data_IF_384645685998
#
_entry.id   IF_384645685998
#
_cell.length_a   1.000
_cell.length_b   1.000
_cell.length_c   1.000
_cell.angle_alpha   90.00
_cell.angle_beta   90.00
_cell.angle_gamma   90.00
#
_symmetry.space_group_name_H-M   'P 1'
#
loop_
_entity.id
_entity.type
_entity.pdbx_description
1 polymer ?
#
# COMPACT_ATOMS: atom_id res chain seq x y z
N UNK A 1 -19.32 -20.52 -4.02
CA UNK A 1 -18.49 -19.88 -5.03
C UNK A 1 -18.91 -18.37 -5.18
N UNK A 2 -18.54 -17.37 -5.23
CA UNK A 2 -19.21 -16.04 -5.61
C UNK A 2 -18.28 -15.52 -6.47
N UNK A 3 -19.01 -13.88 -6.61
CA UNK A 3 -18.36 -12.82 -7.62
C UNK A 3 -18.10 -11.75 -6.98
N UNK A 4 -16.68 -11.90 -6.35
CA UNK A 4 -16.27 -10.09 -5.78
C UNK A 4 -16.10 -9.41 -6.95
N UNK A 5 -16.70 -8.15 -6.55
CA UNK A 5 -16.07 -7.07 -7.46
C UNK A 5 -15.46 -6.25 -7.00
N UNK A 6 -14.40 -5.57 -7.04
CA UNK A 6 -13.42 -4.61 -6.70
C UNK A 6 -13.36 -3.41 -7.27
N UNK A 7 -13.97 -2.45 -6.95
CA UNK A 7 -13.64 -1.24 -8.00
C UNK A 7 -12.44 -0.16 -7.46
N UNK A 8 -12.38 0.39 -8.14
CA UNK A 8 -11.34 1.39 -7.88
C UNK A 8 -11.53 2.37 -9.34
N UNK A 9 -11.01 4.06 -8.72
CA UNK A 9 -11.25 5.17 -9.77
C UNK A 9 -10.46 4.76 -11.51
N UNK A 10 -9.07 3.98 -10.63
CA UNK A 10 -8.40 3.44 -11.68
C UNK A 10 -7.64 4.93 -12.50
N UNK A 11 -7.31 5.76 -11.98
CA UNK A 11 -6.74 7.43 -12.40
C UNK A 11 -5.20 7.16 -13.20
N UNK A 12 -4.55 6.67 -12.18
CA UNK A 12 -3.23 6.82 -11.96
C UNK A 12 -2.73 4.98 -11.27
N UNK A 13 -1.19 4.91 -12.15
CA UNK A 13 -0.22 4.17 -11.69
C UNK A 13 -0.15 3.66 -9.93
N UNK A 14 -0.81 4.53 -9.33
CA UNK A 14 -0.41 4.75 -8.06
C UNK A 14 -0.34 3.06 -6.90
N UNK A 15 0.33 3.08 -5.84
CA UNK A 15 0.02 1.85 -4.84
C UNK A 15 -1.48 1.38 -4.74
N UNK A 16 -2.78 2.25 -4.87
CA UNK A 16 -3.96 2.11 -4.56
C UNK A 16 -4.44 0.84 -5.53
N UNK A 17 -3.79 1.31 -6.62
CA UNK A 17 -4.00 0.88 -8.06
C UNK A 17 -3.65 -0.61 -8.30
N UNK A 18 -2.33 -0.39 -7.83
CA UNK A 18 -1.19 -1.75 -7.88
C UNK A 18 -2.20 -3.35 -6.87
N UNK A 19 -2.79 -2.38 -6.04
CA UNK A 19 -3.20 -3.08 -4.62
C UNK A 19 -4.47 -3.62 -5.18
N UNK A 20 -5.36 -3.06 -6.39
CA UNK A 20 -6.47 -3.50 -6.48
C UNK A 20 -6.27 -4.40 -7.72
N UNK A 21 -5.32 -4.74 -8.43
CA UNK A 21 -4.83 -5.72 -9.69
C UNK A 21 -4.28 -6.90 -8.25
N UNK A 22 -3.30 -6.53 -6.96
CA UNK A 22 -2.60 -7.70 -6.56
C UNK A 22 -3.89 -8.69 -5.69
N UNK A 23 -4.80 -7.79 -5.28
CA UNK A 23 -6.43 -8.71 -4.77
C UNK A 23 -6.75 -9.19 -5.67
N UNK A 24 -6.92 -8.68 -6.64
CA UNK A 24 -7.93 -9.32 -7.68
C UNK A 24 -7.30 -10.63 -8.52
N UNK A 25 -5.97 -10.46 -8.72
CA UNK A 25 -4.77 -11.54 -9.17
C UNK A 25 -4.73 -12.55 -7.69
N UNK A 26 -4.98 -12.22 -6.47
CA UNK A 26 -4.47 -13.18 -5.81
C UNK A 26 -6.20 -13.58 -4.85
N UNK A 27 -7.00 -13.64 -5.05
CA UNK A 27 -8.47 -13.93 -5.00
C UNK A 27 -8.64 -15.06 -6.02
N UNK A 28 -8.23 -14.62 -7.12
CA UNK A 28 -8.40 -15.71 -8.38
C UNK A 28 -7.12 -16.72 -8.50
N UNK A 29 -6.34 -16.53 -7.82
CA UNK A 29 -5.11 -17.86 -7.86
C UNK A 29 -5.03 -18.43 -6.51
N UNK A 30 -5.88 -18.15 -5.11
CA UNK A 30 -5.87 -18.42 -3.75
C UNK A 30 -7.14 -19.06 -3.28
N UNK A 31 -8.29 -18.88 -4.10
CA UNK A 31 -9.94 -18.89 -3.78
C UNK A 31 -10.40 -19.49 -4.52
N UNK A 32 -11.63 -19.97 -4.83
CA UNK A 32 -12.72 -20.30 -5.15
C UNK A 32 -13.53 -19.16 -6.11
N UNK A 33 -13.72 -18.33 -5.02
CA UNK A 33 -13.98 -16.90 -5.90
C UNK A 33 -13.43 -16.09 -7.21
N UNK A 34 -14.56 -15.61 -8.18
CA UNK A 34 -14.13 -14.59 -9.15
C UNK A 34 -14.00 -13.41 -8.86
N UNK A 35 -13.22 -13.27 -9.01
CA UNK A 35 -12.85 -11.48 -8.81
C UNK A 35 -13.45 -10.44 -10.22
N UNK A 36 -13.76 -9.30 -10.50
CA UNK A 36 -14.32 -8.41 -11.20
C UNK A 36 -13.67 -7.48 -10.85
N UNK A 37 -12.32 -6.71 -11.88
CA UNK A 37 -12.31 -5.40 -11.57
C UNK A 37 -13.50 -4.81 -12.08
N UNK A 38 -13.61 -3.31 -11.53
CA UNK A 38 -14.84 -2.24 -11.80
C UNK A 38 -13.76 -0.91 -12.05
N UNK A 39 -14.09 -0.79 -13.33
CA UNK A 39 -13.03 0.32 -13.45
C UNK A 39 -13.97 1.83 -14.17
N UNK A 40 -14.05 2.58 -13.52
CA UNK A 40 -14.59 4.13 -13.87
C UNK A 40 -14.48 4.36 -14.95
N UNK A 41 -13.12 4.65 -15.58
CA UNK A 41 -12.88 4.97 -16.68
C UNK A 41 -12.51 3.25 -17.59
N UNK A 42 -10.89 3.76 -18.51
CA UNK A 42 -10.73 2.54 -18.74
C UNK A 42 -9.80 1.93 -17.91
N UNK A 43 -9.18 0.85 -17.95
CA UNK A 43 -7.81 0.63 -17.16
C UNK A 43 -6.27 1.21 -18.40
N UNK A 44 -5.72 1.89 -17.44
CA UNK A 44 -4.22 2.52 -17.53
C UNK A 44 -3.37 1.03 -18.40
N UNK A 45 -3.20 1.40 -19.78
CA UNK A 45 -2.24 -0.06 -20.65
C UNK A 45 -1.19 -0.39 -19.32
N UNK A 46 -0.66 0.31 -18.97
CA UNK A 46 0.56 0.52 -17.63
C UNK A 46 0.14 -0.94 -16.67
N UNK A 47 -1.12 -0.75 -16.37
CA UNK A 47 -1.74 -1.52 -15.17
C UNK A 47 -2.15 -3.01 -15.96
N UNK A 48 -2.48 -3.01 -17.03
CA UNK A 48 -3.18 -3.98 -18.09
C UNK A 48 -1.98 -5.11 -17.57
N UNK A 49 -0.48 -4.77 -17.69
CA UNK A 49 0.28 -5.60 -17.64
C UNK A 49 0.61 -6.39 -15.94
N UNK A 50 0.05 -6.22 -14.98
CA UNK A 50 0.10 -6.03 -13.69
C UNK A 50 -1.49 -7.46 -13.31
N UNK A 51 -2.07 -7.45 -14.41
CA UNK A 51 -2.72 -8.28 -14.43
C UNK A 51 -3.19 -9.41 -14.82
N UNK A 52 -3.46 -10.42 -14.13
CA UNK A 52 -4.09 -12.18 -14.10
C UNK A 52 -4.26 -12.31 -15.91
N UNK A 53 -4.37 -13.06 -17.03
CA UNK A 53 -5.30 -13.06 -17.90
C UNK A 53 -6.80 -13.21 -17.74
N UNK A 54 -7.31 -13.81 -16.29
CA UNK A 54 -8.43 -14.78 -16.40
C UNK A 54 -9.07 -13.32 -15.60
N UNK A 55 -8.41 -12.59 -14.78
CA UNK A 55 -9.01 -11.88 -13.96
C UNK A 55 -9.88 -11.08 -15.47
N UNK A 56 -11.43 -10.77 -14.88
CA UNK A 56 -12.15 -9.96 -16.13
C UNK A 56 -12.07 -8.50 -15.30
N UNK A 57 -12.39 -7.58 -16.64
CA UNK A 57 -12.16 -6.07 -16.34
C UNK A 57 -13.63 -5.42 -17.15
N UNK A 58 -14.40 -4.90 -16.36
CA UNK A 58 -15.30 -4.35 -16.73
C UNK A 58 -15.37 -2.91 -16.66
N UNK A 59 -15.18 -1.99 -17.30
CA UNK A 59 -14.23 -0.74 -18.40
C UNK A 59 -15.91 -0.20 -18.37
N UNK A 60 -15.82 1.42 -18.18
CA UNK A 60 -16.86 2.77 -18.30
C UNK A 60 -18.06 2.51 -17.53
N UNK A 61 -18.20 1.90 -16.65
CA UNK A 61 -19.20 2.37 -15.30
C UNK A 61 -20.01 3.47 -15.32
N UNK A 62 -19.66 3.78 -16.01
CA UNK A 62 -20.40 5.59 -16.59
C UNK A 62 -21.87 5.53 -17.21
N UNK A 63 -22.62 4.65 -17.29
CA UNK A 63 -24.07 4.71 -17.83
C UNK A 63 -24.81 5.76 -17.28
N UNK A 64 -25.75 6.35 -17.94
CA UNK A 64 -26.89 6.82 -17.65
C UNK A 64 -27.86 6.42 -16.27
N UNK A 65 -27.96 4.87 -16.87
CA UNK A 65 -28.96 4.65 -15.90
C UNK A 65 -28.01 3.11 -14.98
N UNK A 66 -28.19 2.99 -13.49
CA UNK A 66 -27.97 2.45 -13.22
C UNK A 66 -27.14 0.98 -13.51
N UNK A 67 -26.13 0.54 -13.00
CA UNK A 67 -25.72 -0.97 -13.75
C UNK A 67 -25.94 -2.25 -12.42
N UNK A 68 -26.91 -3.22 -12.70
CA UNK A 68 -27.28 -4.53 -11.66
C UNK A 68 -25.96 -5.19 -11.99
N UNK A 69 -25.10 -5.16 -11.20
CA UNK A 69 -24.03 -6.13 -10.95
C UNK A 69 -24.32 -7.28 -10.68
N UNK A 70 -25.02 -7.52 -10.27
CA UNK A 70 -25.49 -8.87 -9.42
C UNK A 70 -26.37 -9.69 -10.71
N UNK A 71 -27.21 -9.17 -11.58
CA UNK A 71 -27.56 -9.35 -12.42
C UNK A 71 -26.82 -9.80 -14.12
N UNK A 72 -25.81 -8.73 -13.78
CA UNK A 72 -24.98 -8.78 -15.10
C UNK A 72 -23.90 -9.42 -15.24
N UNK A 73 -23.20 -9.64 -13.82
CA UNK A 73 -22.07 -10.38 -13.95
C UNK A 73 -22.06 -10.97 -12.55
N UNK A 74 -22.96 -11.42 -11.55
CA UNK A 74 -23.23 -12.00 -10.18
C UNK A 74 -22.80 -11.85 -9.26
N UNK A 75 -22.10 -10.56 -9.11
CA UNK A 75 -21.56 -10.01 -8.10
C UNK A 75 -22.21 -9.74 -7.08
N UNK A 76 -22.06 -10.68 -5.91
CA UNK A 76 -22.51 -10.23 -4.20
C UNK A 76 -21.70 -9.96 -3.41
N UNK A 77 -20.52 -9.51 -3.91
CA UNK A 77 -19.74 -8.83 -2.33
C UNK A 77 -19.00 -7.55 -3.03
N UNK A 78 -19.42 -6.60 -3.19
CA UNK A 78 -18.30 -5.73 -3.35
C UNK A 78 -17.66 -4.71 -2.70
N UNK A 79 -15.76 -4.83 -3.24
CA UNK A 79 -15.26 -4.05 -2.31
C UNK A 79 -14.75 -2.66 -2.94
N UNK A 80 -14.51 -1.83 -2.49
CA UNK A 80 -14.60 0.16 -2.65
C UNK A 80 -13.46 0.30 -2.51
N UNK A 81 -12.71 0.36 -2.86
CA UNK A 81 -11.08 0.92 -2.44
C UNK A 81 -11.06 2.76 -2.60
N UNK A 82 -10.76 3.19 -1.38
CA UNK A 82 -10.41 4.76 -1.62
C UNK A 82 -11.00 5.19 -2.55
N UNK A 83 -12.42 5.05 -2.67
CA UNK A 83 -13.18 5.77 -2.93
C UNK A 83 -14.43 6.31 -1.80
N UNK A 84 -14.55 7.89 -2.14
CA UNK A 84 -15.56 7.85 -1.41
C UNK A 84 -16.91 7.98 -1.51
N UNK A 85 -17.75 7.22 -0.85
CA UNK A 85 -19.51 6.77 -1.22
C UNK A 85 -20.09 7.59 -2.08
N UNK A 86 -19.62 8.82 -1.79
CA UNK A 86 -20.16 10.40 -3.06
C UNK A 86 -20.37 9.68 -4.61
N UNK A 87 -19.37 8.68 -4.93
CA UNK A 87 -19.35 8.05 -6.28
C UNK A 87 -20.77 7.13 -6.61
N UNK A 88 -21.31 6.87 -5.72
CA UNK A 88 -22.83 6.16 -5.80
C UNK A 88 -24.17 6.59 -5.95
N UNK A 89 -24.65 7.13 -7.46
CA UNK A 89 -25.85 7.82 -7.69
C UNK A 89 -27.11 7.23 -6.80
N UNK A 90 -26.95 6.13 -6.63
CA UNK A 90 -28.37 5.38 -5.63
C UNK A 90 -28.30 6.11 -3.97
N UNK A 91 -27.38 6.70 -3.62
CA UNK A 91 -27.62 7.23 -2.23
C UNK A 91 -27.90 8.43 -2.66
N UNK A 92 -29.17 8.41 -1.99
CA UNK A 92 -29.71 10.19 -2.47
C UNK A 92 -29.16 11.56 -2.62
N UNK A 93 -28.70 11.79 -2.93
CA UNK A 93 -28.73 13.66 -2.96
C UNK A 93 -27.15 14.15 -2.30
N UNK A 94 -26.41 14.27 -3.02
CA UNK A 94 -25.12 15.22 -2.52
C UNK A 94 -25.27 16.54 -3.29
N UNK A 95 -25.74 17.76 -2.93
CA UNK A 95 -25.68 19.02 -3.65
C UNK A 95 -24.07 19.50 -2.88
N UNK A 96 -23.56 19.91 -4.02
CA UNK A 96 -22.12 20.56 -4.00
C UNK A 96 -20.97 19.98 -4.23
N UNK A 97 -20.43 20.99 -5.01
CA UNK A 97 -19.01 20.66 -5.67
C UNK A 97 -18.36 19.55 -6.41
N UNK A 98 -18.74 19.73 -7.70
CA UNK A 98 -17.81 18.12 -8.65
C UNK A 98 -18.64 17.18 -8.80
N UNK A 99 -19.70 16.93 -8.98
CA UNK A 99 -20.43 15.87 -9.91
C UNK A 99 -19.85 15.56 -11.03
N UNK A 100 -18.61 15.56 -11.51
CA UNK A 100 -18.20 15.17 -13.02
C UNK A 100 -18.07 13.83 -13.13
N UNK A 101 -18.39 13.07 -12.21
CA UNK A 101 -18.50 11.63 -12.67
C UNK A 101 -19.00 10.35 -11.07
N UNK A 102 -20.29 10.44 -11.38
CA UNK A 102 -20.97 9.51 -10.42
C UNK A 102 -21.07 7.71 -11.48
N UNK A 103 -20.59 7.04 -10.30
CA UNK A 103 -20.76 5.62 -10.69
C UNK A 103 -22.10 5.28 -10.30
N UNK A 104 -22.71 4.86 -11.73
CA UNK A 104 -23.92 4.65 -11.13
C UNK A 104 -24.36 3.08 -11.15
N UNK A 105 -24.18 2.40 -9.75
CA UNK A 105 -24.38 0.98 -9.51
C UNK A 105 -25.76 0.62 -8.53
N UNK A 106 -26.83 -0.09 -9.17
CA UNK A 106 -27.48 -0.30 -8.42
C UNK A 106 -26.87 -1.47 -7.37
N UNK A 107 -27.06 -0.88 -6.05
CA UNK A 107 -26.42 -1.38 -4.87
C UNK A 107 -27.62 -2.52 -4.11
N UNK A 108 -29.10 -2.03 -4.49
CA UNK A 108 -29.92 -2.85 -3.86
C UNK A 108 -30.31 -4.30 -4.26
N UNK A 109 -29.16 -5.18 -5.14
CA UNK A 109 -29.02 -6.26 -5.68
C UNK A 109 -27.68 -6.97 -4.68
N UNK A 110 -26.60 -5.92 -4.54
CA UNK A 110 -25.57 -6.17 -3.55
C UNK A 110 -25.94 -7.05 -2.20
N UNK A 111 -25.12 -7.99 -1.73
CA UNK A 111 -25.65 -8.35 -0.54
C UNK A 111 -24.57 -8.01 0.20
N UNK A 112 -23.21 -7.97 0.01
CA UNK A 112 -22.49 -7.21 1.12
C UNK A 112 -21.51 -5.95 0.50
N UNK A 113 -21.16 -5.16 0.99
CA UNK A 113 -19.94 -4.35 0.61
C UNK A 113 -19.42 -3.65 1.81
N UNK A 114 -17.85 -4.07 1.53
CA UNK A 114 -16.28 -3.91 1.73
C UNK A 114 -15.84 -2.41 1.63
N UNK A 115 -15.57 -1.71 2.45
CA UNK A 115 -14.82 -0.44 2.11
C UNK A 115 -13.32 -0.78 2.54
N UNK A 116 -12.91 -0.31 2.09
CA UNK A 116 -11.27 -0.54 1.70
C UNK A 116 -10.64 1.34 1.93
N UNK A 117 -9.85 1.48 2.91
CA UNK A 117 -9.98 2.75 3.67
C UNK A 117 -8.24 2.92 3.91
N UNK A 118 -7.16 3.73 2.76
CA UNK A 118 -6.19 3.89 2.95
C UNK A 118 -5.84 4.98 3.97
N UNK A 119 -6.51 5.96 3.93
CA UNK A 119 -6.67 7.65 4.69
C UNK A 119 -7.86 7.60 5.50
N UNK A 120 -7.12 8.28 6.55
CA UNK A 120 -8.61 8.76 7.58
C UNK A 120 -9.74 9.67 6.85
N UNK A 121 -10.50 9.17 6.34
CA UNK A 121 -11.57 10.22 5.53
C UNK A 121 -13.14 9.72 6.69
N UNK A 122 -13.53 10.87 6.45
CA UNK A 122 -15.20 10.51 7.33
C UNK A 122 -15.97 9.99 6.98
N UNK A 123 -16.15 8.64 6.61
CA UNK A 123 -17.14 7.73 6.23
C UNK A 123 -18.59 7.38 6.53
N UNK A 124 -18.92 7.85 7.93
CA UNK A 124 -19.83 7.70 9.23
C UNK A 124 -21.19 7.67 8.68
N UNK A 125 -21.44 8.80 7.67
CA UNK A 125 -23.30 9.48 7.25
C UNK A 125 -23.37 8.12 6.40
N UNK A 126 -22.41 8.13 5.24
CA UNK A 126 -22.60 7.40 4.19
C UNK A 126 -23.03 5.46 4.23
N UNK A 127 -21.58 5.68 5.06
CA UNK A 127 -21.98 3.30 5.52
C UNK A 127 -23.09 3.48 6.37
N UNK A 128 -24.09 4.42 7.19
CA UNK A 128 -25.14 3.82 8.15
C UNK A 128 -26.12 4.11 7.28
N UNK A 129 -26.66 4.52 6.46
CA UNK A 129 -27.24 4.81 5.16
C UNK A 129 -27.40 3.62 4.34
N UNK A 130 -26.31 2.54 4.06
CA UNK A 130 -26.15 1.89 3.18
C UNK A 130 -26.62 0.50 4.07
N UNK A 131 -26.15 0.83 5.22
CA UNK A 131 -26.40 -0.58 6.56
C UNK A 131 -27.71 -0.36 7.09
N UNK A 132 -28.74 0.33 6.92
CA UNK A 132 -29.75 0.93 7.09
C UNK A 132 -30.87 0.23 6.07
N UNK A 133 -30.07 -0.18 4.80
CA UNK A 133 -30.64 -0.82 3.66
C UNK A 133 -30.34 -2.46 3.39
N UNK A 134 -30.46 -2.77 4.55
CA UNK A 134 -29.74 -3.99 4.68
C UNK A 134 -29.13 -4.74 4.09
N UNK A 135 -28.15 -3.81 3.61
CA UNK A 135 -27.02 -4.76 2.98
C UNK A 135 -25.62 -4.27 3.91
N UNK A 136 -25.13 -6.18 4.39
CA UNK A 136 -24.13 -5.75 4.77
C UNK A 136 -22.54 -4.66 4.71
N UNK A 137 -22.78 -4.55 5.34
CA UNK A 137 -21.31 -3.65 5.51
C UNK A 137 -20.34 -3.58 6.05
N UNK A 138 -19.24 -3.67 5.84
CA UNK A 138 -17.83 -3.68 6.29
C UNK A 138 -16.80 -3.18 6.33
N UNK A 139 -15.91 -2.87 6.99
CA UNK A 139 -15.05 -1.81 7.10
C UNK A 139 -13.20 -2.53 7.04
N UNK A 140 -12.58 -2.42 6.03
CA UNK A 140 -11.45 -2.51 5.91
C UNK A 140 -10.30 -1.53 5.86
N UNK A 141 -9.27 -1.40 7.24
CA UNK A 141 -8.20 -0.40 7.63
C UNK A 141 -6.59 -1.18 7.00
N UNK A 142 -5.76 -0.01 6.36
CA UNK A 142 -4.31 -0.48 5.86
C UNK A 142 -3.62 -0.72 6.78
N UNK A 143 -4.29 0.10 8.39
CA UNK A 143 -3.13 -0.17 9.18
C UNK A 143 -4.19 0.41 11.04
N UNK A 144 -2.98 0.01 11.94
CA UNK A 144 -3.93 -0.51 13.48
C UNK A 144 -4.59 0.93 13.68
N UNK A 145 -3.91 1.87 13.45
CA UNK A 145 -4.00 3.35 14.12
C UNK A 145 -5.54 3.97 13.54
N UNK A 146 -5.62 3.72 12.25
CA UNK A 146 -6.58 4.16 11.59
C UNK A 146 -7.98 3.19 12.51
N UNK A 147 -8.06 1.77 12.14
CA UNK A 147 -8.63 0.67 12.88
C UNK A 147 -9.68 1.26 14.55
N UNK A 148 -7.77 1.62 15.42
CA UNK A 148 -8.60 1.73 16.28
C UNK A 148 -9.26 3.13 16.37
N UNK A 149 -8.93 4.29 15.68
CA UNK A 149 -9.97 5.43 15.46
C UNK A 149 -11.06 5.35 15.22
N UNK A 150 -11.27 4.47 14.63
CA UNK A 150 -12.96 4.16 14.16
C UNK A 150 -13.43 3.78 15.23
N UNK A 151 -12.75 2.53 15.71
CA UNK A 151 -13.37 2.66 17.21
C UNK A 151 -13.44 3.22 18.63
N UNK A 152 -12.89 4.65 18.59
CA UNK A 152 -12.64 5.00 19.80
C UNK A 152 -13.41 6.70 19.72
N UNK A 153 -12.95 7.28 18.50
CA UNK A 153 -13.22 8.74 17.70
C UNK A 153 -14.82 9.11 17.65
N UNK A 154 -14.98 9.98 18.43
CA UNK A 154 -16.92 10.33 18.03
C UNK A 154 -17.56 10.37 17.03
N UNK A 155 -16.83 10.93 15.53
CA UNK A 155 -16.94 11.15 14.73
C UNK A 155 -17.20 10.24 13.63
N UNK A 156 -16.65 8.98 14.07
CA UNK A 156 -17.47 7.33 13.57
C UNK A 156 -18.57 6.21 14.40
N UNK A 157 -18.99 7.64 15.26
CA UNK A 157 -20.03 6.63 16.50
C UNK A 157 -21.13 5.70 15.88
N UNK A 158 -21.24 6.61 14.41
CA UNK A 158 -22.39 5.93 13.50
C UNK A 158 -22.15 4.50 12.82
N UNK A 159 -21.27 3.83 12.77
CA UNK A 159 -20.67 3.18 12.11
C UNK A 159 -19.32 2.33 12.95
N UNK A 160 -18.91 2.31 13.82
CA UNK A 160 -18.49 2.15 15.41
C UNK A 160 -19.05 0.81 15.42
N UNK A 161 -20.30 0.25 15.18
CA UNK A 161 -20.29 -0.82 15.39
C UNK A 161 -20.38 -1.89 14.17
N UNK A 162 -20.35 -1.52 13.21
CA UNK A 162 -19.89 -2.17 11.95
C UNK A 162 -18.39 -3.10 11.70
N UNK A 163 -18.59 -3.92 11.69
CA UNK A 163 -17.32 -5.09 11.23
C UNK A 163 -16.52 -4.69 10.41
N UNK A 164 -15.27 -4.84 11.15
CA UNK A 164 -14.00 -3.97 10.62
C UNK A 164 -12.62 -5.05 11.15
N UNK A 165 -11.88 -4.85 10.23
CA UNK A 165 -10.62 -5.39 9.97
C UNK A 165 -9.50 -4.82 9.31
N UNK A 166 -8.21 -4.88 9.95
CA UNK A 166 -7.04 -4.62 9.38
C UNK A 166 -7.02 -5.46 8.20
N UNK A 167 -6.88 -4.69 6.82
CA UNK A 167 -5.97 -5.87 5.86
C UNK A 167 -4.79 -4.73 5.50
N UNK A 168 -3.56 -5.21 4.99
CA UNK A 168 -2.35 -4.53 4.67
C UNK A 168 -2.72 -4.44 2.80
N UNK A 169 -2.10 -4.29 2.03
CA UNK A 169 -1.72 -4.19 0.82
C UNK A 169 -0.99 -5.93 0.44
N UNK A 170 -1.61 -6.81 -0.35
CA UNK A 170 -0.47 -7.91 -0.65
C UNK A 170 0.62 -7.63 -1.49
N UNK A 171 1.33 -8.19 -1.20
CA UNK A 171 2.85 -8.21 -1.84
C UNK A 171 3.12 -9.40 -3.01
N UNK A 172 3.64 -9.58 -3.84
CA UNK A 172 3.80 -10.90 -4.50
C UNK A 172 5.12 -11.20 -4.42
N UNK A 173 5.14 -11.81 -3.19
CA UNK A 173 6.80 -12.93 -3.01
C UNK A 173 7.52 -13.49 -3.98
N UNK A 174 6.76 -13.84 -5.09
CA UNK A 174 7.42 -14.85 -5.93
C UNK A 174 8.29 -13.87 -6.63
N UNK A 175 7.82 -12.73 -7.05
CA UNK A 175 8.39 -11.95 -8.07
C UNK A 175 9.90 -10.96 -6.68
N UNK A 176 9.93 -11.64 -5.44
CA UNK A 176 10.94 -11.23 -4.57
C UNK A 176 11.82 -11.75 -4.18
N UNK A 177 13.37 -11.45 -5.11
CA UNK A 177 14.41 -12.27 -5.11
C UNK A 177 15.16 -11.81 -3.74
N UNK A 178 14.95 -13.26 -2.85
CA UNK A 178 16.17 -13.55 -1.97
C UNK A 178 17.84 -13.40 -1.85
N UNK A 179 18.45 -13.75 -3.21
CA UNK A 179 19.64 -13.59 -3.23
C UNK A 179 19.85 -12.31 -3.20
N UNK A 180 20.98 -11.76 -2.41
CA UNK A 180 21.43 -10.43 -2.54
C UNK A 180 22.96 -10.38 -3.34
N UNK A 181 22.89 -9.70 -3.89
CA UNK A 181 24.53 -9.59 -4.87
C UNK A 181 25.56 -9.22 -3.88
N UNK A 182 26.75 -9.94 -4.17
CA UNK A 182 27.97 -9.56 -3.36
C UNK A 182 28.00 -8.40 -3.62
N UNK A 183 28.44 -7.80 -2.28
CA UNK A 183 29.28 -6.30 -2.63
C UNK A 183 30.10 -6.30 -1.46
N UNK A 184 31.31 -5.27 -1.76
CA UNK A 184 32.55 -5.34 -0.77
C UNK A 184 32.08 -4.02 0.13
N UNK A 185 30.68 -3.32 -0.29
CA UNK A 185 30.24 -1.67 0.93
C UNK A 185 28.83 -2.31 0.88
N UNK A 186 28.47 -1.69 2.08
CA UNK A 186 27.13 -1.85 2.44
C UNK A 186 26.50 -0.94 1.44
N UNK A 187 25.33 -1.64 0.81
CA UNK A 187 24.20 -0.63 0.17
C UNK A 187 22.99 -0.40 0.88
N UNK A 188 23.16 1.19 1.09
CA UNK A 188 21.89 1.59 1.20
C UNK A 188 21.61 2.15 0.54
N UNK A 189 19.56 1.97 0.18
CA UNK A 189 18.79 2.41 -0.73
C UNK A 189 17.41 2.36 -0.30
N UNK A 190 16.38 2.95 -1.49
CA UNK A 190 15.14 3.09 -1.37
C UNK A 190 14.75 2.93 -2.93
N UNK A 191 13.79 2.60 -3.06
CA UNK A 191 12.53 2.73 -4.15
C UNK A 191 11.54 3.41 -3.89
N UNK A 192 11.00 4.51 -4.04
CA UNK A 192 9.65 5.34 -4.35
C UNK A 192 9.05 6.07 -5.59
N UNK A 193 8.00 6.89 -5.81
CA UNK A 193 7.48 7.56 -6.57
C UNK A 193 8.69 8.88 -6.34
N UNK A 194 8.52 9.26 -6.95
CA UNK A 194 9.78 10.45 -7.05
C UNK A 194 8.57 12.23 -5.91
N UNK A 195 8.12 11.67 -5.10
CA UNK A 195 7.23 12.44 -4.44
C UNK A 195 8.01 12.97 -3.36
N UNK A 196 8.13 14.23 -3.66
CA UNK A 196 8.63 15.25 -2.40
C UNK A 196 8.10 14.79 -0.84
N UNK A 197 6.91 14.45 -0.46
CA UNK A 197 6.59 13.86 0.59
C UNK A 197 7.01 12.32 0.53
N UNK A 198 7.11 11.38 -0.15
CA UNK A 198 8.03 10.35 0.14
C UNK A 198 9.37 10.57 0.27
N UNK A 199 10.46 11.48 0.28
CA UNK A 199 11.40 11.89 0.59
C UNK A 199 12.30 13.38 1.44
N UNK A 200 12.27 12.96 2.52
CA UNK A 200 12.41 14.41 3.88
C UNK A 200 13.36 15.06 3.15
N UNK A 201 13.40 16.54 3.29
CA UNK A 201 14.49 17.39 3.12
C UNK A 201 16.30 16.84 3.71
N UNK A 202 16.12 16.40 4.79
CA UNK A 202 17.11 15.69 5.77
C UNK A 202 17.57 14.75 5.38
N UNK A 203 17.05 14.05 4.56
CA UNK A 203 17.90 12.85 3.85
C UNK A 203 19.37 13.45 3.37
N UNK A 204 19.51 14.47 2.30
CA UNK A 204 20.28 15.37 1.88
C UNK A 204 22.00 15.44 3.55
N UNK A 205 21.05 15.72 4.27
CA UNK A 205 22.35 16.19 5.51
C UNK A 205 22.53 15.19 5.95
N UNK A 206 21.70 13.84 5.95
CA UNK A 206 22.01 12.26 6.58
C UNK A 206 23.25 12.02 5.42
N UNK A 207 22.68 11.68 4.47
CA UNK A 207 23.94 11.32 3.47
C UNK A 207 25.19 11.88 3.88
N UNK A 208 25.18 13.32 3.70
CA UNK A 208 26.59 14.00 3.90
C UNK A 208 27.31 13.48 4.85
N UNK A 209 26.02 13.54 6.14
CA UNK A 209 27.12 13.47 7.57
C UNK A 209 27.20 12.22 7.65
N UNK A 210 27.00 10.71 7.01
CA UNK A 210 27.19 9.16 7.48
C UNK A 210 28.71 9.51 6.02
N UNK A 211 28.24 9.86 5.25
CA UNK A 211 29.72 9.92 4.17
C UNK A 211 30.87 10.74 4.59
N UNK A 212 30.77 11.23 5.52
CA UNK A 212 31.97 11.63 6.36
C UNK A 212 32.98 10.47 7.13
N UNK A 213 31.70 9.61 7.54
CA UNK A 213 32.64 9.02 8.36
C UNK A 213 32.83 7.39 7.51
N UNK A 214 31.85 7.06 6.64
CA UNK A 214 32.04 5.76 5.79
C UNK A 214 31.86 5.98 4.53
N UNK A 215 32.18 6.61 4.01
CA UNK A 215 32.53 7.07 2.25
C UNK A 215 33.16 5.89 1.69
N UNK A 216 33.67 5.05 2.54
CA UNK A 216 34.56 3.94 1.68
C UNK A 216 33.92 2.90 1.94
N UNK A 217 33.37 2.68 3.08
CA UNK A 217 32.37 1.01 3.37
C UNK A 217 30.72 1.39 2.81
N UNK A 218 29.98 2.56 2.04
CA UNK A 218 28.90 2.58 1.93
C UNK A 218 28.57 3.10 0.67
N UNK A 219 27.47 2.31 -0.20
CA UNK A 219 27.42 3.48 -1.70
C UNK A 219 25.27 3.33 -1.22
N UNK A 220 25.12 4.38 -1.95
CA UNK A 220 23.74 4.96 -1.34
C UNK A 220 23.13 4.77 -3.03
N UNK A 221 21.92 4.06 -3.05
CA UNK A 221 21.28 3.61 -4.65
C UNK A 221 19.92 4.29 -4.20
N UNK A 222 19.57 4.97 -4.79
CA UNK A 222 17.89 5.45 -4.66
C UNK A 222 17.59 5.50 -6.29
N UNK A 223 16.10 4.81 -6.30
CA UNK A 223 15.13 4.79 -7.18
C UNK A 223 14.04 5.64 -6.84
N UNK A 224 13.53 6.48 -7.74
CA UNK A 224 12.33 7.94 -7.93
C UNK A 224 12.78 8.79 -6.76
N UNK A 225 13.61 9.48 -6.68
CA UNK A 225 14.12 10.81 -6.11
C UNK A 225 13.92 12.17 -6.55
N UNK A 226 12.74 12.53 -5.60
CA UNK A 226 12.20 14.07 -6.01
C UNK A 226 12.90 14.82 -6.88
N UNK A 227 12.49 15.89 -8.11
CA UNK A 227 13.11 16.56 -8.80
C UNK A 227 14.27 17.43 -8.25
N UNK A 228 13.32 17.89 -7.20
CA UNK A 228 14.57 19.50 -6.19
C UNK A 228 16.15 18.64 -5.46
N UNK A 229 16.34 17.63 -5.20
CA UNK A 229 16.99 16.46 -3.99
C UNK A 229 17.88 16.04 -5.42
N UNK A 230 18.02 15.65 -6.49
CA UNK A 230 18.51 15.01 -7.47
C UNK A 230 19.66 15.95 -7.45
N UNK A 231 19.98 17.21 -8.03
CA UNK A 231 21.08 17.85 -8.16
C UNK A 231 22.15 17.62 -6.83
N UNK A 232 21.67 18.05 -6.26
CA UNK A 232 22.68 17.71 -4.85
C UNK A 232 22.97 16.77 -4.15
N UNK A 233 22.10 15.45 -4.70
CA UNK A 233 22.62 14.33 -4.16
C UNK A 233 23.48 13.72 -5.34
N UNK A 234 23.45 14.42 -6.67
CA UNK A 234 24.32 13.97 -7.64
C UNK A 234 25.54 14.34 -7.30
N UNK A 235 26.34 15.34 -6.83
CA UNK A 235 27.16 15.61 -6.31
C UNK A 235 28.25 14.98 -5.33
N UNK A 236 27.50 14.09 -4.61
CA UNK A 236 27.99 13.20 -3.37
C UNK A 236 28.71 12.02 -4.01
N UNK A 237 29.83 11.89 -3.77
CA UNK A 237 30.34 10.77 -4.03
C UNK A 237 29.37 9.46 -3.56
N UNK A 238 29.59 8.37 -4.47
CA UNK A 238 29.25 7.10 -4.27
C UNK A 238 27.48 7.01 -3.84
N UNK A 239 27.04 7.86 -4.66
CA UNK A 239 25.13 8.31 -4.72
C UNK A 239 24.78 7.76 -6.14
N UNK A 240 24.06 6.56 -6.76
CA UNK A 240 23.11 6.51 -7.69
C UNK A 240 22.02 6.56 -7.32
N UNK A 241 21.47 7.41 -8.46
CA UNK A 241 20.00 7.98 -8.83
C UNK A 241 19.84 7.47 -10.12
N UNK A 242 18.70 6.70 -9.95
CA UNK A 242 17.60 5.92 -11.11
C UNK A 242 16.44 6.87 -11.12
N UNK A 243 15.84 6.81 -11.92
CA UNK A 243 14.14 7.11 -12.53
C UNK A 243 13.22 6.26 -12.06
N UNK A 244 11.83 6.63 -11.36
CA UNK A 244 11.04 5.69 -10.99
C UNK A 244 10.66 4.77 -11.68
N UNK A 245 11.16 3.35 -11.79
CA UNK A 245 10.57 2.08 -12.30
C UNK A 245 11.48 2.17 -13.61
N UNK A 246 12.72 2.75 -13.20
CA UNK A 246 13.90 2.38 -14.44
C UNK A 246 14.36 0.68 -14.85
N UNK A 247 14.76 0.35 -13.34
CA UNK A 247 14.32 -1.00 -13.04
C UNK A 247 13.66 -2.07 -12.30
N UNK A 248 13.14 -2.99 -12.57
CA UNK A 248 11.77 -3.76 -11.97
C UNK A 248 12.73 -4.08 -10.63
N UNK A 249 11.50 -3.72 -9.34
CA UNK A 249 12.01 -3.20 -7.65
C UNK A 249 12.63 -4.72 -7.64
N UNK A 250 12.46 -6.33 -7.87
CA UNK A 250 12.44 -7.01 -7.03
C UNK A 250 14.20 -7.33 -7.77
N UNK A 251 14.83 -6.71 -8.61
CA UNK A 251 16.10 -6.49 -9.66
C UNK A 251 17.05 -5.58 -8.67
N UNK A 252 16.45 -4.66 -8.47
CA UNK A 252 16.76 -3.55 -7.70
C UNK A 252 16.64 -4.10 -6.30
N UNK A 253 15.94 -4.52 -5.60
CA UNK A 253 16.27 -4.96 -4.22
C UNK A 253 17.41 -6.40 -3.84
N UNK A 254 17.66 -7.21 -4.58
CA UNK A 254 18.86 -7.49 -4.69
C UNK A 254 20.36 -6.62 -4.81
N UNK A 255 20.57 -5.78 -5.28
CA UNK A 255 21.07 -4.56 -4.84
C UNK A 255 21.49 -4.02 -3.35
N UNK A 256 20.56 -4.16 -2.47
CA UNK A 256 20.09 -3.45 -1.48
C UNK A 256 20.50 -4.24 0.02
N UNK A 257 21.46 -3.59 1.15
CA UNK A 257 20.93 -4.44 2.06
C UNK A 257 20.80 -3.72 3.08
N UNK A 258 20.28 -2.16 3.24
CA UNK A 258 19.48 -1.67 3.88
C UNK A 258 18.49 -0.71 3.26
N UNK A 259 17.61 -1.08 3.77
CA UNK A 259 16.37 -0.13 3.13
C UNK A 259 16.10 1.65 3.82
N UNK A 260 16.28 1.97 3.56
CA UNK A 260 16.19 3.72 3.87
C UNK A 260 14.79 4.47 3.71
N UNK A 261 13.85 4.36 4.33
CA UNK A 261 12.24 4.98 4.60
C UNK A 261 12.18 6.09 4.90
N UNK A 262 13.04 6.83 5.25
CA UNK A 262 12.95 8.45 5.56
C UNK A 262 11.99 9.37 4.74
N UNK A 263 10.75 9.08 4.94
CA UNK A 263 9.54 10.15 4.44
C UNK A 263 9.54 11.50 5.43
N UNK A 264 8.47 12.55 4.84
CA UNK A 264 8.58 13.54 5.36
C UNK A 264 7.90 13.88 6.75
N UNK A 265 8.04 14.01 7.95
CA UNK A 265 7.58 14.08 9.05
C UNK A 265 5.91 14.71 8.95
N UNK A 266 5.89 15.43 7.53
CA UNK A 266 4.60 16.49 7.87
C UNK A 266 2.87 15.11 7.46
N UNK A 267 3.47 13.92 6.62
CA UNK A 267 2.88 13.22 6.30
C UNK A 267 3.07 12.37 6.74
N UNK A 268 1.67 11.56 7.22
CA UNK A 268 1.43 10.11 7.30
C UNK A 268 1.60 9.01 5.98
N UNK A 269 2.83 7.99 6.48
CA UNK A 269 2.17 6.76 5.43
C UNK A 269 1.18 5.94 5.88
N UNK A 270 0.65 5.54 5.15
CA UNK A 270 -0.93 4.70 5.55
C UNK A 270 -0.44 3.61 5.80
N UNK A 271 0.18 2.99 5.13
CA UNK A 271 0.84 1.43 4.87
C UNK A 271 2.21 1.03 3.51
N UNK A 272 3.27 1.13 3.71
CA UNK A 272 4.47 1.15 2.53
C UNK A 272 4.39 -0.06 1.74
N UNK A 273 3.96 -0.07 0.94
CA UNK A 273 4.21 -1.45 -0.64
C UNK A 273 5.58 -1.37 -0.70
N UNK A 274 6.27 -0.22 -0.26
CA UNK A 274 7.79 -0.54 -1.07
C UNK A 274 8.71 -0.97 0.64
N UNK A 275 8.93 -0.62 1.61
CA UNK A 275 8.87 -1.15 2.95
C UNK A 275 8.62 -2.80 3.08
N UNK A 276 7.22 -3.35 2.58
CA UNK A 276 6.69 -4.47 2.68
C UNK A 276 7.96 -5.03 1.43
N UNK A 277 7.83 -4.88 0.18
CA UNK A 277 8.56 -5.48 -0.58
C UNK A 277 10.15 -5.62 -0.49
N UNK A 278 10.80 -4.28 0.26
CA UNK A 278 12.84 -4.62 1.11
C UNK A 278 12.42 -5.62 2.08
N UNK A 279 11.52 -5.52 3.03
CA UNK A 279 11.15 -7.11 3.73
C UNK A 279 11.11 -8.19 3.66
N UNK A 280 10.50 -8.50 1.98
CA UNK A 280 10.48 -9.75 1.85
C UNK A 280 11.52 -9.75 0.99
N UNK A 281 12.71 -9.03 0.72
CA UNK A 281 13.83 -9.08 0.37
C UNK A 281 14.84 -9.15 1.24
N UNK A 282 14.39 -9.35 2.32
CA UNK A 282 15.45 -9.37 3.42
C UNK A 282 16.35 -8.55 3.90
N UNK A 283 15.90 -7.31 3.48
CA UNK A 283 16.01 -5.60 3.71
C UNK A 283 16.13 -5.60 5.84
N UNK A 284 16.72 -5.25 6.19
CA UNK A 284 16.43 -4.53 7.69
C UNK A 284 15.78 -2.87 7.24
N UNK A 285 15.07 -2.31 8.18
CA UNK A 285 13.90 -1.36 7.50
C UNK A 285 14.77 0.02 8.17
N UNK A 286 14.89 1.27 8.27
CA UNK A 286 15.20 1.89 8.76
C UNK A 286 14.10 3.25 8.04
N UNK A 287 12.95 3.45 9.17
CA UNK A 287 11.51 4.14 8.73
C UNK A 287 11.20 4.78 9.51
N UNK A 288 11.11 6.17 9.18
CA UNK A 288 9.95 6.75 9.94
C UNK A 288 9.10 6.63 10.80
N UNK A 289 9.60 6.56 12.19
CA UNK A 289 8.32 6.30 13.44
C UNK A 289 6.95 7.05 13.25
N UNK A 290 6.46 6.80 11.80
CA UNK A 290 4.91 7.42 11.77
C UNK A 290 4.03 6.34 10.97
N UNK A 291 2.87 6.54 11.16
CA UNK A 291 1.70 5.95 10.40
C UNK A 291 1.83 4.40 10.18
N UNK A 292 1.75 3.95 9.23
CA UNK A 292 1.51 2.23 8.82
C UNK A 292 3.54 1.73 9.49
N UNK A 293 4.16 2.76 9.17
CA UNK A 293 5.31 1.84 9.27
C UNK A 293 5.54 0.75 10.59
N UNK A 294 4.94 1.66 11.52
CA UNK A 294 4.85 1.09 12.95
C UNK A 294 4.39 -0.66 13.40
N UNK A 295 3.17 -0.53 11.90
CA UNK A 295 2.65 -2.09 11.81
C UNK A 295 3.80 -2.71 10.95
N UNK A 296 4.84 -2.47 10.35
CA UNK A 296 5.76 -3.27 9.73
C UNK A 296 6.93 -3.26 10.32
N UNK A 297 7.42 -2.25 11.08
CA UNK A 297 8.91 -2.73 11.60
C UNK A 297 8.83 -2.87 13.42
N UNK A 298 8.90 -3.94 13.71
CA UNK A 298 9.28 -4.11 14.87
C UNK A 298 11.34 -3.38 15.47
N UNK A 299 10.81 -2.44 15.92
CA UNK A 299 11.91 -1.59 16.44
C UNK A 299 13.15 -2.85 17.19
N UNK A 300 14.27 -2.47 16.67
CA UNK A 300 15.38 -4.03 16.89
C UNK A 300 15.51 -5.04 16.18
N UNK A 301 14.08 -5.55 15.82
CA UNK A 301 14.05 -6.88 15.22
C UNK A 301 14.19 -7.02 13.91
N UNK A 302 13.30 -6.22 13.22
CA UNK A 302 13.64 -6.26 11.56
C UNK A 302 14.05 -5.04 10.88
N UNK A 303 14.65 -4.10 11.89
CA UNK A 303 14.66 -2.66 11.69
C UNK A 303 14.74 -1.19 13.22
N UNK A 304 14.92 -0.44 12.39
CA UNK A 304 14.47 0.75 13.42
C UNK A 304 13.70 1.85 13.06
N UNK A 305 12.75 1.99 13.91
CA UNK A 305 11.76 3.17 13.68
C UNK A 305 12.22 4.66 14.30
N UNK A 306 12.76 5.59 13.58
CA UNK A 306 13.46 6.98 13.76
C UNK A 306 12.65 7.98 13.11
N UNK A 307 12.44 8.56 14.58
CA UNK A 307 11.93 9.86 14.74
C UNK A 307 12.56 10.90 14.13
N UNK A 308 13.40 11.10 13.51
CA UNK A 308 14.66 12.33 13.03
C UNK A 308 15.84 11.92 13.18
N UNK A 309 16.56 13.00 12.18
CA UNK A 309 17.53 12.70 10.94
C UNK A 309 18.48 12.04 12.06
N UNK A 310 18.55 12.41 13.25
CA UNK A 310 19.62 12.00 14.72
C UNK A 310 19.02 10.73 14.86
N UNK A 311 17.83 9.93 14.87
CA UNK A 311 17.93 8.65 15.10
C UNK A 311 18.39 8.01 13.37
N UNK A 312 18.08 8.55 12.49
CA UNK A 312 18.29 7.75 11.42
C UNK A 312 19.75 7.36 11.30
N UNK A 313 20.72 8.21 11.73
CA UNK A 313 22.12 8.53 11.83
C UNK A 313 22.62 7.97 12.72
N UNK A 314 22.12 7.55 13.97
CA UNK A 314 22.43 6.79 14.88
C UNK A 314 22.05 5.08 14.80
N UNK A 315 21.09 5.23 13.96
CA UNK A 315 20.95 3.33 13.42
C UNK A 315 21.32 3.30 12.40
N UNK A 316 22.13 3.99 11.31
CA UNK A 316 23.23 3.46 10.26
C UNK A 316 24.35 3.24 11.27
N UNK A 317 24.52 4.31 11.91
CA UNK A 317 26.49 3.94 12.52
C UNK A 317 26.04 2.66 13.38
N UNK A 318 24.64 2.05 13.93
CA UNK A 318 24.66 1.36 14.75
C UNK A 318 25.12 -0.34 14.08
N UNK A 319 24.26 -0.05 12.56
CA UNK A 319 24.41 -1.39 11.54
C UNK A 319 25.91 -1.12 10.71
N UNK A 320 26.49 -0.18 11.01
CA UNK A 320 27.68 -0.19 10.19
C UNK A 320 28.89 -0.63 11.34
N UNK A 321 28.67 -0.18 12.50
CA UNK A 321 29.46 -1.30 13.60
C UNK A 321 29.25 -2.37 13.92
N UNK A 322 27.96 -2.89 13.34
CA UNK A 322 27.33 -4.36 13.71
C UNK A 322 26.98 -4.85 12.88
N UNK A 323 28.22 -4.68 11.56
CA UNK A 323 27.62 -5.98 10.33
C UNK A 323 26.74 -7.11 10.12
N UNK A 324 26.98 -8.03 11.09
CA UNK A 324 26.27 -9.42 11.71
C UNK A 324 24.73 -8.96 11.95
N UNK A 325 24.09 -7.68 12.57
CA UNK A 325 22.92 -7.57 12.38
C UNK A 325 22.45 -6.81 11.14
N UNK A 326 22.66 -6.67 10.25
CA UNK A 326 21.96 -6.65 8.73
C UNK A 326 21.29 -8.13 8.54
N UNK A 327 21.93 -9.03 8.45
CA UNK A 327 21.92 -10.07 7.93
C UNK A 327 20.86 -10.63 8.96
N UNK A 328 21.03 -10.76 10.18
CA UNK A 328 19.88 -11.28 10.90
C UNK A 328 18.31 -10.34 11.05
N UNK A 329 18.34 -8.60 10.95
CA UNK A 329 17.26 -8.02 11.10
C UNK A 329 16.34 -8.49 9.66
N UNK A 330 17.75 -8.93 8.57
CA UNK A 330 17.06 -8.97 7.01
C UNK A 330 16.44 -10.85 7.09
N UNK A 331 16.75 -11.63 7.52
CA UNK A 331 16.45 -12.85 8.01
C UNK A 331 15.29 -12.88 8.64
N UNK A 332 15.02 -11.67 9.94
CA UNK A 332 13.69 -11.54 10.53
C UNK A 332 12.38 -10.50 9.73
N UNK A 333 13.21 -9.57 8.46
CA UNK A 333 12.06 -8.90 7.68
C UNK A 333 11.28 -10.09 7.10
N UNK A 334 12.55 -10.62 6.16
CA UNK A 334 11.17 -12.10 5.53
C UNK A 334 10.46 -13.00 6.39
N UNK A 335 10.57 -13.16 7.56
CA UNK A 335 9.95 -13.81 8.52
C UNK A 335 8.53 -12.76 8.67
N UNK A 336 8.78 -11.69 8.89
CA UNK A 336 7.80 -11.02 8.79
C UNK A 336 6.71 -10.51 8.27
N UNK A 337 7.52 -10.50 6.61
CA UNK A 337 7.21 -10.42 5.18
C UNK A 337 6.03 -11.51 4.77
N UNK A 338 5.83 -12.80 5.37
CA UNK A 338 4.83 -13.60 5.61
C UNK A 338 3.31 -13.18 5.72
N UNK A 339 3.32 -12.19 6.58
CA UNK A 339 1.66 -11.54 6.99
C UNK A 339 1.35 -10.83 5.77
N UNK A 340 2.13 -10.25 4.60
CA UNK A 340 2.08 -9.71 3.48
C UNK A 340 1.67 -10.20 2.47
N UNK A 341 1.85 -11.67 2.34
CA UNK A 341 2.12 -12.35 0.61
C UNK A 341 0.53 -12.43 0.66
N UNK A 342 0.48 -12.25 -0.72
CA UNK A 342 -1.02 -12.07 -1.50
C UNK A 342 -1.77 -12.98 -1.28
N UNK A 343 -1.09 -14.31 -0.67
CA UNK A 343 -1.64 -15.79 -0.14
C UNK A 343 -2.72 -15.40 1.30
N UNK A 344 -1.77 -14.96 2.45
CA UNK A 344 -2.53 -14.90 3.33
C UNK A 344 -3.11 -13.77 3.20
N UNK A 345 -3.08 -12.70 2.82
CA UNK A 345 -3.71 -11.42 2.88
C UNK A 345 -5.27 -11.53 2.04
N UNK A 346 -5.45 -13.04 0.84
CA UNK A 346 -6.86 -12.88 0.32
C UNK A 346 -7.38 -13.91 1.38
N UNK A 347 -6.50 -14.83 1.68
CA UNK A 347 -7.53 -15.85 2.92
C UNK A 347 -7.65 -15.00 4.12
N UNK A 348 -6.99 -14.42 4.52
CA UNK A 348 -7.63 -12.94 5.41
C UNK A 348 -8.78 -12.35 4.92
N UNK A 349 -8.96 -12.02 3.91
CA UNK A 349 -9.82 -11.18 3.10
C UNK A 349 -10.95 -11.81 3.15
N UNK A 350 -10.90 -13.25 2.59
CA UNK A 350 -12.05 -14.09 2.49
C UNK A 350 -12.90 -14.42 3.43
N UNK A 351 -11.83 -15.04 4.41
CA UNK A 351 -12.68 -15.31 5.74
C UNK A 351 -13.56 -13.76 6.62
N UNK A 352 -13.06 -12.84 6.28
CA UNK A 352 -13.65 -11.54 6.94
C UNK A 352 -14.96 -11.58 6.01
N UNK A 353 -14.99 -11.58 4.72
CA UNK A 353 -16.50 -11.30 3.83
C UNK A 353 -17.47 -12.53 4.09
N UNK A 354 -16.98 -13.90 3.76
CA UNK A 354 -17.67 -15.00 4.52
C UNK A 354 -18.45 -15.07 6.00
N UNK A 355 -17.50 -14.53 6.73
CA UNK A 355 -18.41 -14.39 8.38
C UNK A 355 -19.64 -13.88 7.91
N UNK A 356 -20.42 -14.67 8.25
CA UNK A 356 -21.80 -14.38 8.85
C UNK A 356 -21.86 -13.36 9.71
N UNK A 357 -22.68 -12.47 9.36
CA UNK A 357 -23.15 -10.92 10.51
C UNK A 357 -24.28 -11.39 11.41
#
# INVERSE_FOLDING_TARGET
LSTIGIFSKFEMCGGSEIRCLELANAIDRYTDHTPLLLCEKGMPDKLLSYKNDEVKVVENIFLPEPINLKQLYGVDSLIIINTDCKDFSTLDYWEGRSARHTVNIDISKISQMVFLYNFIVSPSRHLHTISKKGIDVRILTTNTRFFEEIGKQDRYEMVRHLPRMILNSPINTKEVCLIKNASNKIRIGRHSIGSESKFDVENLNLIKEINKRYENDIEWDFMGVPRRDKKELKKIKNVTIRDTFSIPVPKYLQDIDIFLFFVSLKREEPWSRSVAEAMASGCPILATDKGGNKDQVINGNNGFLCKNKKSFYEAIVSLMEHKERIKEMGENSILYSKFFTSEYIVNKLVTFIDLKS
#
